data_IF_975212462214
#
_entry.id   IF_975212462214
#
_cell.length_a   1.000
_cell.length_b   1.000
_cell.length_c   1.000
_cell.angle_alpha   90.00
_cell.angle_beta   90.00
_cell.angle_gamma   90.00
#
_symmetry.space_group_name_H-M   'P 1'
#
loop_
_entity.id
_entity.type
_entity.pdbx_description
1 polymer ?
#
# COMPACT_ATOMS: atom_id res chain seq x y z
N UNK A 1 18.54 -5.86 13.23
CA UNK A 1 18.31 -7.40 13.08
C UNK A 1 19.44 -7.85 13.67
N UNK A 2 19.31 -9.06 14.18
CA UNK A 2 20.82 -9.77 14.68
C UNK A 2 21.73 -9.85 13.59
N UNK A 3 23.24 -9.99 14.12
CA UNK A 3 24.12 -9.94 13.13
C UNK A 3 23.68 -11.29 12.16
N UNK A 4 23.45 -12.50 12.54
CA UNK A 4 23.32 -13.66 12.29
C UNK A 4 22.19 -14.06 11.08
N UNK A 5 21.37 -12.55 10.64
CA UNK A 5 20.67 -12.61 9.87
C UNK A 5 21.29 -11.89 8.26
N UNK A 6 22.29 -11.22 8.26
CA UNK A 6 22.44 -10.26 7.51
C UNK A 6 23.42 -11.05 6.34
N UNK A 7 23.68 -12.38 6.81
CA UNK A 7 23.89 -13.37 5.18
C UNK A 7 23.28 -14.35 5.17
N UNK A 8 21.83 -14.16 5.46
CA UNK A 8 20.82 -15.14 4.94
C UNK A 8 20.06 -14.80 3.68
N UNK A 9 19.83 -15.33 2.73
CA UNK A 9 18.72 -15.21 1.65
C UNK A 9 17.47 -14.70 2.29
N UNK A 10 17.25 -13.40 1.89
CA UNK A 10 15.85 -13.28 2.27
C UNK A 10 14.42 -13.90 2.36
N UNK A 11 14.00 -15.21 1.13
CA UNK A 11 13.10 -15.36 1.35
C UNK A 11 13.59 -16.65 2.66
N UNK A 12 14.46 -17.20 3.41
CA UNK A 12 14.23 -17.96 4.82
C UNK A 12 14.25 -16.89 5.66
N UNK A 13 14.49 -15.59 5.61
CA UNK A 13 14.52 -14.48 6.79
C UNK A 13 12.79 -14.05 6.51
N UNK A 14 11.91 -14.21 5.54
CA UNK A 14 10.58 -13.80 5.75
C UNK A 14 9.85 -15.42 6.10
N UNK A 15 10.50 -16.21 5.62
CA UNK A 15 9.98 -17.43 6.30
C UNK A 15 10.17 -18.05 8.10
N UNK A 16 10.74 -17.04 8.77
CA UNK A 16 11.41 -17.00 9.76
C UNK A 16 10.88 -16.22 10.26
N UNK A 17 9.99 -15.07 9.83
CA UNK A 17 9.62 -13.80 10.42
C UNK A 17 8.09 -14.47 10.52
N UNK A 18 7.44 -15.71 9.39
CA UNK A 18 6.40 -15.91 9.68
C UNK A 18 5.98 -17.19 10.62
N UNK A 19 7.44 -17.60 11.17
CA UNK A 19 7.20 -18.68 12.27
C UNK A 19 7.24 -17.69 13.48
N UNK A 20 8.31 -16.42 13.76
CA UNK A 20 7.91 -15.72 15.03
C UNK A 20 6.50 -15.34 15.06
N UNK A 21 5.88 -14.86 14.42
CA UNK A 21 4.61 -13.75 14.45
C UNK A 21 3.72 -14.75 14.78
N UNK A 22 3.63 -16.03 14.08
CA UNK A 22 2.32 -16.80 13.56
C UNK A 22 2.58 -17.82 14.75
N UNK A 23 3.83 -18.63 14.54
CA UNK A 23 4.03 -20.04 15.13
C UNK A 23 4.30 -19.81 16.58
N UNK A 24 5.28 -19.12 16.73
CA UNK A 24 6.42 -19.24 17.99
C UNK A 24 5.91 -18.09 18.75
N UNK A 25 5.01 -17.14 18.81
CA UNK A 25 4.83 -15.88 19.66
C UNK A 25 5.48 -15.42 20.53
N UNK A 26 6.48 -14.45 20.89
CA UNK A 26 6.63 -14.45 22.51
C UNK A 26 6.06 -14.21 23.01
N UNK A 27 5.88 -14.65 24.80
CA UNK A 27 4.96 -14.49 25.56
C UNK A 27 4.79 -13.10 25.59
N UNK A 28 5.17 -12.30 25.51
CA UNK A 28 4.90 -10.70 26.24
C UNK A 28 4.75 -10.36 24.96
N UNK A 29 4.61 -10.79 23.63
CA UNK A 29 4.50 -10.22 22.46
C UNK A 29 2.85 -9.85 22.31
N UNK A 30 2.12 -8.51 22.70
CA UNK A 30 0.72 -8.66 22.01
C UNK A 30 0.65 -7.92 21.19
N UNK A 31 1.32 -7.98 19.94
CA UNK A 31 1.34 -7.26 18.61
C UNK A 31 0.26 -8.13 17.49
N UNK A 32 0.05 -7.67 16.28
CA UNK A 32 -0.95 -8.83 15.34
C UNK A 32 0.54 -9.67 14.83
N UNK A 33 -0.37 -10.95 14.56
CA UNK A 33 0.12 -11.62 13.16
C UNK A 33 0.52 -11.39 12.18
N UNK A 34 1.19 -12.24 11.51
CA UNK A 34 1.59 -11.55 10.01
C UNK A 34 0.42 -12.53 9.33
N UNK A 35 -0.03 -11.76 8.36
CA UNK A 35 -1.57 -12.29 7.67
C UNK A 35 -1.42 -12.11 6.22
N UNK A 36 -2.17 -12.65 5.25
CA UNK A 36 -1.97 -12.35 4.02
C UNK A 36 -2.45 -11.36 3.90
N UNK A 37 -1.96 -10.70 2.83
CA UNK A 37 -2.43 -9.26 2.09
C UNK A 37 -1.31 -7.97 3.24
N UNK A 38 -0.73 -8.68 3.67
CA UNK A 38 0.52 -7.80 4.82
C UNK A 38 1.78 -7.23 3.65
N UNK A 39 2.59 -5.72 4.07
CA UNK A 39 3.33 -5.68 3.02
C UNK A 39 4.42 -5.16 4.07
N UNK A 40 6.17 -6.27 4.07
CA UNK A 40 6.71 -6.28 4.99
C UNK A 40 8.07 -5.52 4.20
N UNK A 41 8.86 -4.36 4.66
CA UNK A 41 9.88 -3.93 3.92
C UNK A 41 11.03 -4.54 4.78
N UNK A 42 12.42 -5.02 4.29
CA UNK A 42 13.36 -5.73 4.35
C UNK A 42 14.91 -4.91 4.31
N UNK A 43 14.81 -3.94 5.61
CA UNK A 43 16.31 -3.24 5.30
C UNK A 43 17.46 -3.96 5.35
N UNK A 44 18.36 -4.71 4.75
CA UNK A 44 19.71 -5.04 4.94
C UNK A 44 21.04 -4.39 4.26
N UNK A 45 21.81 -4.64 4.61
CA UNK A 45 23.06 -4.11 3.84
C UNK A 45 22.63 -2.52 3.56
N UNK A 46 22.08 -1.75 3.77
CA UNK A 46 21.72 -0.83 3.14
C UNK A 46 20.66 -0.56 2.36
N UNK A 47 20.36 -1.90 2.00
CA UNK A 47 18.82 -2.09 0.58
C UNK A 47 17.98 -2.22 1.33
N UNK A 48 16.62 -2.05 0.57
CA UNK A 48 15.50 -1.90 1.02
C UNK A 48 14.96 -2.53 0.39
N UNK A 49 14.50 -4.37 0.65
CA UNK A 49 13.32 -5.17 -0.10
C UNK A 49 11.88 -5.44 0.67
N UNK A 50 10.78 -5.58 -0.21
CA UNK A 50 9.54 -5.17 0.00
C UNK A 50 8.69 -6.29 -0.51
N UNK A 51 8.06 -7.26 0.70
CA UNK A 51 7.32 -8.43 0.36
C UNK A 51 6.14 -7.97 -0.25
N UNK A 52 5.34 -8.74 -0.62
CA UNK A 52 3.64 -8.78 -0.26
C UNK A 52 3.58 -10.25 0.75
N UNK A 53 2.44 -10.29 1.53
CA UNK A 53 2.35 -12.14 2.30
C UNK A 53 1.28 -12.57 1.27
N UNK A 54 1.35 -13.04 0.64
CA UNK A 54 0.59 -14.32 -0.24
C UNK A 54 -0.35 -15.38 1.15
N UNK A 55 -1.39 -16.30 0.13
CA UNK A 55 -1.28 -17.13 0.56
C UNK A 55 -0.82 -18.85 0.55
N UNK A 56 0.39 -18.21 0.13
CA UNK A 56 1.23 -19.98 -0.25
C UNK A 56 2.35 -19.51 -0.03
N UNK A 57 2.81 -17.74 0.50
CA UNK A 57 4.41 -17.31 0.40
C UNK A 57 4.75 -15.80 0.16
N UNK A 58 5.74 -15.38 0.00
CA UNK A 58 6.35 -13.88 -0.42
C UNK A 58 6.14 -13.61 -1.67
N UNK A 59 5.62 -12.44 -2.02
CA UNK A 59 6.12 -12.16 -3.74
C UNK A 59 6.71 -10.45 -3.24
N UNK A 60 7.92 -10.39 -4.06
CA UNK A 60 8.36 -9.40 -4.25
C UNK A 60 7.88 -8.30 -5.05
N UNK A 61 7.70 -7.14 -4.35
CA UNK A 61 7.33 -6.11 -5.01
C UNK A 61 8.37 -5.05 -5.39
N UNK A 62 8.62 -5.20 -6.67
CA UNK A 62 9.59 -4.15 -6.98
C UNK A 62 9.23 -2.84 -7.69
N UNK A 63 9.62 -2.03 -7.01
CA UNK A 63 9.33 -0.32 -7.60
C UNK A 63 8.21 -0.17 -6.29
N UNK A 64 8.08 -0.66 -5.22
CA UNK A 64 6.99 -0.05 -4.52
C UNK A 64 7.29 0.92 -3.69
N UNK A 65 8.68 1.45 -3.02
CA UNK A 65 8.75 2.75 -2.71
C UNK A 65 9.30 3.69 -3.96
N UNK A 66 9.40 3.02 -5.77
CA UNK A 66 9.21 4.10 -6.49
C UNK A 66 8.32 5.57 -6.47
N UNK A 67 8.81 6.53 -5.89
CA UNK A 67 8.21 7.93 -6.53
C UNK A 67 7.41 8.15 -7.56
N UNK A 68 5.82 7.69 -8.06
CA UNK A 68 5.45 7.51 -8.97
C UNK A 68 5.00 8.94 -9.51
N UNK A 69 4.85 10.06 -9.74
CA UNK A 69 4.29 11.72 -10.26
C UNK A 69 2.96 11.24 -9.48
N UNK A 70 2.85 11.78 -8.76
CA UNK A 70 0.97 11.76 -7.99
C UNK A 70 0.15 12.01 -8.99
N UNK A 71 -0.76 11.11 -9.25
CA UNK A 71 -1.98 11.14 -10.25
C UNK A 71 -2.41 12.25 -9.48
N UNK A 72 -3.50 13.29 -10.45
CA UNK A 72 -3.80 14.38 -9.69
C UNK A 72 -5.38 13.77 -9.12
N UNK A 73 -5.54 14.46 -8.05
CA UNK A 73 -6.87 14.45 -7.45
C UNK A 73 -7.96 14.17 -7.95
N UNK A 74 -9.19 13.65 -8.38
CA UNK A 74 -10.31 13.32 -8.39
C UNK A 74 -10.88 14.80 -8.26
N UNK A 75 -10.88 15.20 -7.60
CA UNK A 75 -11.05 17.10 -7.12
C UNK A 75 -10.55 18.29 -8.05
N UNK A 76 -9.15 17.30 -8.53
CA UNK A 76 -7.85 18.78 -9.74
C UNK A 76 -8.98 18.32 -11.09
N UNK A 77 -8.76 16.75 -11.22
CA UNK A 77 -9.55 16.76 -12.73
C UNK A 77 -11.05 17.00 -12.77
N UNK A 78 -11.67 16.59 -11.74
CA UNK A 78 -13.17 17.30 -12.03
C UNK A 78 -13.12 19.11 -12.33
N UNK A 79 -11.93 19.85 -11.04
CA UNK A 79 -12.09 21.20 -11.92
C UNK A 79 -11.46 21.66 -12.73
N UNK A 80 -10.89 20.80 -13.53
CA UNK A 80 -9.96 20.90 -14.60
C UNK A 80 -11.79 20.61 -15.91
N UNK A 81 -12.05 20.12 -15.95
CA UNK A 81 -13.42 19.59 -16.69
C UNK A 81 -14.75 20.95 -16.14
N UNK A 82 -14.68 21.15 -15.22
CA UNK A 82 -15.54 22.31 -15.14
C UNK A 82 -15.60 23.94 -15.57
N UNK A 83 -14.00 24.09 -15.46
CA UNK A 83 -12.99 25.28 -16.16
C UNK A 83 -12.74 25.29 -17.18
N UNK A 84 -12.86 24.25 -18.03
CA UNK A 84 -12.82 23.93 -19.59
C UNK A 84 -13.75 24.12 -20.00
N UNK A 85 -13.24 25.47 -21.54
CA UNK A 85 -14.08 26.51 -21.76
C UNK A 85 -15.33 25.70 -22.90
N UNK A 86 -15.42 24.38 -22.88
CA UNK A 86 -16.68 23.29 -23.86
C UNK A 86 -17.55 23.00 -22.22
N UNK A 87 -17.25 23.22 -20.72
CA UNK A 87 -18.10 23.53 -20.01
C UNK A 87 -19.24 24.27 -20.43
N UNK A 88 -20.39 23.91 -20.90
CA UNK A 88 -22.01 25.03 -20.45
C UNK A 88 -22.64 25.00 -19.14
N UNK A 89 -21.92 26.35 -18.77
CA UNK A 89 -22.83 26.26 -17.39
C UNK A 89 -24.30 26.36 -17.48
N UNK A 90 -24.99 26.51 -18.35
CA UNK A 90 -26.49 26.71 -18.83
C UNK A 90 -27.16 25.63 -18.82
N UNK A 91 -26.36 24.37 -19.11
CA UNK A 91 -27.03 23.15 -18.91
C UNK A 91 -27.09 22.50 -17.59
N UNK A 92 -25.99 22.60 -17.09
CA UNK A 92 -25.64 22.04 -15.30
C UNK A 92 -26.75 22.37 -14.46
N UNK A 93 -27.06 23.83 -15.00
CA UNK A 93 -28.06 24.35 -13.95
C UNK A 93 -29.70 24.31 -13.67
N UNK A 94 -30.00 23.10 -14.41
CA UNK A 94 -31.33 22.59 -14.58
C UNK A 94 -32.17 21.77 -13.54
N UNK A 95 -31.52 21.29 -12.37
CA UNK A 95 -32.13 20.06 -11.77
C UNK A 95 -32.30 20.20 -10.13
N UNK A 96 -31.91 21.75 -9.70
CA UNK A 96 -32.34 22.23 -8.56
C UNK A 96 -33.13 22.99 -7.91
N UNK A 97 -34.60 23.02 -9.16
CA UNK A 97 -35.00 24.02 -9.16
C UNK A 97 -36.93 23.54 -8.65
N UNK A 98 -37.14 22.00 -8.86
CA UNK A 98 -38.29 21.33 -8.68
C UNK A 98 -38.06 19.80 -7.71
N UNK A 99 -37.80 20.62 -6.55
CA UNK A 99 -38.26 19.94 -5.31
C UNK A 99 -38.76 21.61 -4.52
N UNK A 100 -39.77 22.12 -4.73
CA UNK A 100 -40.58 23.16 -3.50
C UNK A 100 -42.22 23.22 -4.39
N UNK A 101 -42.14 21.96 -4.12
CA UNK A 101 -44.22 22.34 -3.82
C UNK A 101 -44.71 21.64 -2.08
#
# INVERSE_FOLDING_TARGET
>A
LPAMWQDVPNNEVLEELFQVFNLSRPQDFEGHSLSVSDVIALKRNGEVSVHYVDSIGFKDLQGFLDKQPERPSVLMNLKEKCDAPECNPIVCRKVRAEHEL
#
